data_IF_665325472434
#
_entry.id   IF_665325472434
#
_cell.length_a   1.000
_cell.length_b   1.000
_cell.length_c   1.000
_cell.angle_alpha   90.00
_cell.angle_beta   90.00
_cell.angle_gamma   90.00
#
_symmetry.space_group_name_H-M   'P 1'
#
loop_
_entity.id
_entity.type
_entity.pdbx_description
1 polymer ?
#
# COMPACT_ATOMS: atom_id res chain seq x y z
N UNK A 1 12.37 11.47 -2.23
CA UNK A 1 12.48 9.99 -2.08
C UNK A 1 13.27 9.55 -0.51
N UNK A 2 12.88 9.20 0.68
CA UNK A 2 13.64 9.11 1.65
C UNK A 2 13.48 7.40 1.41
N UNK A 3 15.02 6.83 2.20
CA UNK A 3 15.03 5.43 2.71
C UNK A 3 14.89 5.40 4.19
N UNK A 4 14.50 4.39 4.56
CA UNK A 4 14.39 4.25 5.94
C UNK A 4 14.78 2.64 6.27
N UNK A 5 16.15 2.72 6.93
CA UNK A 5 16.18 1.39 7.71
C UNK A 5 15.92 1.04 8.80
N UNK A 6 14.93 -0.09 8.94
CA UNK A 6 13.98 -0.84 10.11
C UNK A 6 14.42 -1.87 10.48
N UNK A 7 15.37 -2.49 9.99
CA UNK A 7 15.53 -4.09 10.28
C UNK A 7 16.26 -4.33 11.71
N UNK A 8 16.75 -3.10 12.20
CA UNK A 8 17.53 -3.33 13.77
C UNK A 8 16.33 -3.25 14.39
N UNK A 9 14.74 -3.15 14.14
CA UNK A 9 13.66 -3.62 15.19
C UNK A 9 12.97 -4.54 14.91
N UNK A 10 13.58 -4.97 13.93
CA UNK A 10 12.81 -6.81 13.84
C UNK A 10 11.11 -6.84 13.44
N UNK A 11 10.20 -7.55 14.49
CA UNK A 11 9.38 -7.09 14.60
C UNK A 11 8.54 -5.67 15.05
N UNK A 12 9.00 -5.20 15.59
CA UNK A 12 8.60 -3.98 15.91
C UNK A 12 8.72 -3.05 15.14
N UNK A 13 9.26 -2.95 14.22
CA UNK A 13 9.37 -1.91 13.26
C UNK A 13 8.03 -1.53 12.85
N UNK A 14 6.82 -1.42 13.49
CA UNK A 14 5.50 -0.99 12.83
C UNK A 14 5.15 0.23 13.37
N UNK A 15 5.75 0.93 14.79
CA UNK A 15 5.64 2.34 15.33
C UNK A 15 6.50 3.39 15.00
N UNK A 16 7.76 2.52 14.66
CA UNK A 16 8.86 3.52 14.23
C UNK A 16 8.32 3.60 12.22
N UNK A 17 8.05 2.82 11.80
CA UNK A 17 7.39 3.01 10.26
C UNK A 17 6.34 4.15 10.36
N UNK A 18 4.93 4.44 11.35
CA UNK A 18 4.39 5.05 11.51
C UNK A 18 5.17 6.70 11.73
N UNK A 19 5.82 6.46 12.53
CA UNK A 19 6.40 7.92 13.20
C UNK A 19 7.23 8.50 11.66
N UNK A 20 8.01 7.89 11.11
CA UNK A 20 8.96 8.40 10.41
C UNK A 20 7.85 8.73 8.89
N UNK A 21 6.67 8.19 8.18
CA UNK A 21 5.75 8.87 7.39
C UNK A 21 5.14 10.38 8.09
N UNK A 22 5.22 10.35 9.60
CA UNK A 22 4.79 11.22 9.65
C UNK A 22 5.37 12.35 9.96
N UNK A 23 6.43 12.31 10.70
CA UNK A 23 7.27 13.22 10.81
C UNK A 23 8.43 14.01 9.45
N UNK A 24 8.88 12.66 8.82
CA UNK A 24 9.84 12.75 8.02
C UNK A 24 9.32 12.95 6.33
N UNK A 25 8.14 12.33 6.57
CA UNK A 25 7.47 12.31 4.68
C UNK A 25 6.86 13.64 4.85
N UNK A 26 7.35 14.55 3.52
CA UNK A 26 6.18 15.62 3.12
C UNK A 26 4.80 14.45 1.97
N UNK A 27 3.77 15.87 2.05
CA UNK A 27 2.71 15.41 1.21
C UNK A 27 3.35 15.21 -0.19
N UNK A 28 3.00 14.08 -0.98
CA UNK A 28 2.91 13.52 -1.95
C UNK A 28 4.70 13.06 -2.07
N UNK A 29 5.15 12.40 -0.95
CA UNK A 29 6.56 12.59 -1.22
C UNK A 29 6.81 10.52 -1.01
N UNK A 30 7.68 9.90 -1.49
CA UNK A 30 7.88 8.29 -1.33
C UNK A 30 8.78 8.33 -0.04
N UNK A 31 8.42 6.96 0.48
CA UNK A 31 9.39 6.93 1.59
C UNK A 31 9.73 5.21 1.38
N UNK A 32 10.55 4.97 1.58
CA UNK A 32 10.99 3.34 1.35
C UNK A 32 11.36 2.84 2.79
N UNK A 33 10.96 1.85 2.84
CA UNK A 33 10.89 1.28 4.38
C UNK A 33 11.88 -0.15 4.03
N UNK A 34 13.07 -0.37 4.74
CA UNK A 34 13.51 -1.49 4.53
C UNK A 34 13.61 -2.64 6.09
N UNK A 35 13.03 -3.33 6.34
CA UNK A 35 12.64 -4.29 7.40
C UNK A 35 12.47 -5.59 7.50
N UNK A 36 13.09 -6.25 8.34
CA UNK A 36 13.25 -8.07 8.30
C UNK A 36 12.02 -8.47 9.09
N UNK A 37 11.16 -9.21 8.78
CA UNK A 37 10.24 -10.20 9.03
C UNK A 37 10.48 -11.27 9.17
N UNK A 38 10.28 -11.75 10.75
CA UNK A 38 10.45 -13.24 10.98
C UNK A 38 9.30 -14.03 11.11
N UNK A 39 8.07 -13.45 11.34
CA UNK A 39 6.72 -13.89 11.64
C UNK A 39 6.10 -12.97 10.45
N UNK A 40 5.32 -13.83 9.37
CA UNK A 40 4.64 -12.93 8.48
C UNK A 40 3.20 -12.17 8.79
N UNK A 41 2.78 -12.69 10.17
CA UNK A 41 1.82 -11.92 10.69
C UNK A 41 1.80 -10.67 10.52
N UNK A 42 2.73 -10.16 10.82
CA UNK A 42 3.51 -8.93 11.16
C UNK A 42 3.56 -8.04 9.23
N UNK A 43 3.11 -8.68 8.06
CA UNK A 43 3.40 -7.76 7.09
C UNK A 43 1.76 -7.39 6.51
N UNK A 44 0.68 -8.40 7.07
CA UNK A 44 -0.61 -8.05 6.79
C UNK A 44 -1.21 -6.53 7.45
N UNK A 45 -0.55 -6.62 8.34
CA UNK A 45 -1.15 -5.43 9.47
C UNK A 45 -0.10 -4.33 9.40
N UNK A 46 0.87 -4.04 8.53
CA UNK A 46 1.40 -3.38 7.93
C UNK A 46 0.99 -2.83 6.80
N UNK A 47 0.55 -3.13 5.88
CA UNK A 47 -0.38 -2.67 4.84
C UNK A 47 -1.99 -2.27 5.45
N UNK A 48 -2.73 -2.66 6.16
CA UNK A 48 -3.74 -2.22 6.63
C UNK A 48 -3.34 -1.25 7.60
N UNK A 49 -2.72 -0.59 8.44
CA UNK A 49 -2.20 0.24 9.08
C UNK A 49 -1.80 1.58 8.40
N UNK A 50 -1.01 1.11 6.77
CA UNK A 50 -0.86 1.95 5.99
C UNK A 50 -1.98 2.84 5.25
N UNK A 51 -3.24 1.59 5.06
CA UNK A 51 -3.94 1.37 4.09
C UNK A 51 -4.76 2.78 4.96
N UNK A 52 -5.21 2.33 6.63
CA UNK A 52 -5.92 3.02 7.29
C UNK A 52 -5.44 4.32 7.76
N UNK A 53 -4.14 5.17 7.45
CA UNK A 53 -4.18 6.32 7.98
C UNK A 53 -4.31 6.99 6.33
N UNK A 54 -4.64 6.53 5.46
CA UNK A 54 -5.01 6.84 4.28
C UNK A 54 -3.18 7.23 3.31
N UNK A 55 -2.55 6.19 3.52
CA UNK A 55 -0.91 6.46 3.00
C UNK A 55 -1.08 5.64 1.50
N UNK A 56 -0.80 5.78 0.66
CA UNK A 56 -0.98 4.93 -0.35
C UNK A 56 0.37 3.98 -0.81
N UNK A 57 0.04 2.29 -0.46
CA UNK A 57 1.03 1.44 -0.99
C UNK A 57 1.37 1.46 -2.31
N UNK A 58 3.23 1.57 -2.46
CA UNK A 58 2.85 1.70 -4.13
C UNK A 58 3.54 0.11 -4.44
N UNK A 59 4.46 -0.11 -3.76
CA UNK A 59 5.17 -1.07 -3.85
C UNK A 59 5.73 -2.31 -2.67
N UNK A 60 5.43 -3.79 -2.65
CA UNK A 60 5.79 -4.20 -1.67
C UNK A 60 6.90 -5.47 -2.10
N UNK A 61 7.93 -5.66 -1.58
CA UNK A 61 9.22 -6.63 -2.40
C UNK A 61 9.90 -7.15 -1.03
N UNK A 62 9.92 -8.35 -1.68
CA UNK A 62 10.41 -9.53 -0.69
C UNK A 62 11.81 -9.46 -1.15
N UNK A 63 13.07 -9.64 -1.05
CA UNK A 63 14.44 -9.65 -0.55
C UNK A 63 14.65 -11.29 -0.80
N UNK A 64 14.27 -11.45 0.11
CA UNK A 64 15.16 -12.79 0.78
C UNK A 64 14.35 -13.68 1.77
N UNK A 65 14.59 -14.32 2.58
CA UNK A 65 13.19 -14.90 3.63
C UNK A 65 13.02 -14.08 4.91
N UNK A 66 13.84 -13.06 4.60
CA UNK A 66 13.77 -12.05 6.45
C UNK A 66 13.08 -10.95 5.36
N UNK A 67 14.26 -10.22 4.55
CA UNK A 67 14.11 -8.58 4.09
C UNK A 67 12.90 -8.77 2.99
N UNK A 68 12.46 -7.68 3.71
CA UNK A 68 11.30 -6.65 3.09
C UNK A 68 11.67 -5.32 3.07
N UNK A 69 11.34 -4.86 1.37
CA UNK A 69 10.61 -3.53 1.74
C UNK A 69 9.29 -3.25 1.29
N UNK A 70 8.77 -2.32 2.05
CA UNK A 70 7.73 -1.25 1.82
C UNK A 70 8.32 -0.16 0.81
N UNK A 71 7.34 0.21 -0.42
CA UNK A 71 7.40 2.06 -1.43
C UNK A 71 5.66 2.13 -0.67
N UNK A 72 5.76 3.43 0.11
CA UNK A 72 5.08 4.07 0.64
C UNK A 72 5.30 5.33 -0.23
N UNK A 73 3.63 6.09 -0.37
CA UNK A 73 3.31 7.29 -0.93
C UNK A 73 2.57 8.02 0.58
N UNK A 74 3.09 9.05 1.20
CA UNK A 74 2.35 10.18 1.86
C UNK A 74 1.06 10.69 1.05
N UNK A 75 -0.48 10.23 0.45
CA UNK A 75 -1.40 10.69 0.07
C UNK A 75 -2.46 12.31 0.98
N UNK A 76 -3.02 12.44 0.48
CA UNK A 76 -3.74 13.11 1.42
C UNK A 76 -4.70 12.19 1.60
N UNK A 77 -5.44 12.42 2.60
CA UNK A 77 -6.98 11.40 2.97
C UNK A 77 -7.57 11.87 2.27
N UNK A 78 -8.42 13.04 1.02
CA UNK A 78 -9.09 12.93 0.60
C UNK A 78 -9.07 12.01 -0.95
N UNK A 79 -8.12 11.34 -1.21
CA UNK A 79 -7.81 10.75 -2.66
C UNK A 79 -8.52 9.56 -2.12
N UNK A 80 -8.74 8.59 -1.21
CA UNK A 80 -9.95 7.40 -1.47
C UNK A 80 -11.14 6.88 -2.30
N UNK A 81 -11.91 8.89 -1.87
CA UNK A 81 -13.51 8.83 -2.54
C UNK A 81 -13.40 8.44 -3.76
N UNK A 82 -12.04 8.70 -4.59
CA UNK A 82 -12.86 8.20 -6.59
C UNK A 82 -11.84 7.28 -7.39
N UNK A 83 -11.45 6.22 -6.57
CA UNK A 83 -11.13 5.14 -7.54
C UNK A 83 -12.20 3.87 -6.96
N UNK A 84 -13.56 4.07 -6.77
CA UNK A 84 -14.17 2.88 -7.07
C UNK A 84 -15.20 3.31 -7.84
N UNK A 85 -15.20 4.11 -9.15
CA UNK A 85 -16.32 4.24 -10.40
C UNK A 85 -15.97 3.93 -11.07
N UNK A 86 -15.43 2.76 -11.35
CA UNK A 86 -15.99 2.20 -12.56
C UNK A 86 -17.32 1.80 -12.82
N UNK A 87 -18.16 2.52 -13.11
CA UNK A 87 -19.15 1.69 -13.90
C UNK A 87 -18.81 0.86 -15.06
N UNK A 88 -18.95 -0.52 -14.62
CA UNK A 88 -18.71 -1.84 -15.71
C UNK A 88 -19.56 -1.65 -16.98
N UNK A 89 -18.86 -1.91 -18.02
CA UNK A 89 -19.42 -1.63 -19.54
C UNK A 89 -21.00 -1.78 -19.38
N UNK A 90 -21.89 -1.18 -20.53
CA UNK A 90 -22.87 -1.75 -20.75
C UNK A 90 -22.46 -3.07 -21.74
N UNK A 91 -23.49 -4.13 -21.00
CA UNK A 91 -23.89 -5.29 -22.00
C UNK A 91 -24.11 -5.01 -23.12
N UNK A 92 -23.85 -5.29 -24.25
CA UNK A 92 -24.48 -5.58 -25.23
C UNK A 92 -24.70 -7.00 -25.41
N UNK A 93 -25.99 -7.81 -25.64
CA UNK A 93 -27.02 -8.81 -25.72
C UNK A 93 -27.90 -8.38 -26.69
N UNK A 94 -27.85 -7.44 -27.49
CA UNK A 94 -29.01 -7.28 -28.73
C UNK A 94 -29.81 -8.58 -29.07
N UNK A 95 -30.74 -9.00 -28.47
CA UNK A 95 -31.56 -10.06 -29.24
C UNK A 95 -32.48 -10.05 -30.69
N UNK A 96 -32.34 -9.81 -31.59
CA UNK A 96 -33.43 -10.60 -32.73
C UNK A 96 -32.98 -11.39 -33.66
N UNK A 97 -33.33 -12.87 -33.35
CA UNK A 97 -34.78 -13.32 -34.04
C UNK A 97 -34.72 -12.87 -35.68
N UNK A 98 -35.42 -14.17 -35.96
CA UNK A 98 -36.10 -14.13 -37.56
C UNK A 98 -35.64 -15.11 -38.15
N UNK A 99 -35.98 -16.31 -39.08
CA UNK A 99 -37.52 -16.61 -38.70
C UNK A 99 -37.70 -17.56 -39.96
N UNK A 100 -38.51 -18.28 -39.39
CA UNK A 100 -38.80 -19.35 -40.19
C UNK A 100 -37.99 -20.52 -41.09
#
# INVERSE_FOLDING_TARGET
MKRFDLRHLHNDFYARMGELIDTQLTQGEVGIFLFEVDDFSNVAKSAEFVSSKGYEVMNSVRFNHRDWTLVVRKSHPQSRLESTLEPQSPTQESAKAGDE
#
